data_IF_934908670645
#
_entry.id   IF_934908670645
#
_cell.length_a   1.000
_cell.length_b   1.000
_cell.length_c   1.000
_cell.angle_alpha   90.00
_cell.angle_beta   90.00
_cell.angle_gamma   90.00
#
_symmetry.space_group_name_H-M   'P 1'
#
loop_
_entity.id
_entity.type
_entity.pdbx_description
1 polymer ?
#
# COMPACT_ATOMS: atom_id res chain seq x y z
N UNK A 1 3.11 3.77 -3.16
CA UNK A 1 1.85 3.17 -3.56
C UNK A 1 1.69 3.59 -5.50
N UNK A 2 0.30 3.09 -5.83
CA UNK A 2 0.47 3.20 -7.27
C UNK A 2 0.96 3.01 -8.34
N UNK A 3 2.38 2.59 -8.07
CA UNK A 3 3.46 2.40 -9.10
C UNK A 3 3.38 3.87 -10.66
N UNK A 4 3.40 4.93 -9.84
CA UNK A 4 3.72 6.32 -10.93
C UNK A 4 4.77 6.37 -11.53
N UNK A 5 4.86 6.56 -12.64
CA UNK A 5 6.06 6.95 -13.16
C UNK A 5 7.10 7.76 -12.40
N UNK A 6 6.65 8.59 -12.16
CA UNK A 6 7.05 9.94 -11.20
C UNK A 6 8.02 9.06 -10.37
N UNK A 7 7.48 8.04 -9.35
CA UNK A 7 8.58 7.43 -8.80
C UNK A 7 9.99 6.87 -9.01
N UNK A 8 10.12 6.04 -10.40
CA UNK A 8 10.59 5.81 -10.86
C UNK A 8 11.44 6.79 -11.58
N UNK A 9 11.27 7.78 -12.04
CA UNK A 9 12.30 9.43 -12.33
C UNK A 9 12.53 10.23 -11.80
N UNK A 10 11.82 10.52 -10.55
CA UNK A 10 12.32 11.05 -9.32
C UNK A 10 12.59 10.52 -7.88
N UNK A 11 11.49 10.07 -7.49
CA UNK A 11 12.06 9.64 -6.18
C UNK A 11 12.95 8.41 -5.82
N UNK A 12 13.08 7.38 -6.69
CA UNK A 12 13.69 6.42 -6.68
C UNK A 12 15.29 6.71 -6.80
N UNK A 13 15.97 7.80 -8.07
CA UNK A 13 17.05 7.98 -7.78
C UNK A 13 17.87 9.12 -6.45
N UNK A 14 16.75 9.31 -5.49
CA UNK A 14 17.41 10.04 -4.26
C UNK A 14 17.43 9.21 -3.36
N UNK A 15 16.23 7.58 -3.33
CA UNK A 15 16.28 6.85 -2.28
C UNK A 15 17.61 6.12 -2.84
N UNK A 16 17.65 5.77 -3.88
CA UNK A 16 19.19 5.07 -4.35
C UNK A 16 20.21 5.58 -3.93
N UNK A 17 20.16 6.74 -3.96
CA UNK A 17 21.29 8.04 -3.82
C UNK A 17 21.95 7.81 -2.16
N UNK A 18 20.73 8.05 -0.86
CA UNK A 18 20.96 7.96 0.04
C UNK A 18 20.72 6.43 0.53
N UNK A 19 20.24 5.06 -0.04
CA UNK A 19 20.33 4.40 0.47
C UNK A 19 18.88 3.71 1.31
N UNK A 20 18.24 4.61 0.99
CA UNK A 20 16.69 3.94 1.82
C UNK A 20 16.09 3.05 1.13
N UNK A 21 15.70 2.07 1.99
CA UNK A 21 15.01 1.32 1.10
C UNK A 21 13.17 1.86 0.92
N UNK A 22 12.43 1.66 0.43
CA UNK A 22 11.17 1.04 0.17
C UNK A 22 10.54 0.12 -0.26
N UNK A 23 9.22 0.10 -0.04
CA UNK A 23 8.12 -0.51 -0.83
C UNK A 23 7.28 0.01 -1.71
N UNK A 24 7.45 -0.25 -3.50
CA UNK A 24 6.61 0.15 -4.12
C UNK A 24 5.24 -1.29 -4.59
N UNK A 25 3.80 -0.47 -4.01
CA UNK A 25 2.96 -1.11 -3.98
C UNK A 25 2.46 -1.13 -5.27
N UNK A 26 1.62 -2.14 -6.27
CA UNK A 26 1.61 -2.22 -7.86
C UNK A 26 0.29 -2.79 -7.86
N UNK A 27 -0.96 -2.01 -8.28
CA UNK A 27 -1.95 -2.58 -9.36
C UNK A 27 -1.93 -3.28 -10.63
N UNK A 28 -2.18 -4.41 -10.58
CA UNK A 28 -1.73 -4.81 -12.22
C UNK A 28 -1.93 -4.38 -13.24
N UNK A 29 -3.53 -4.08 -13.17
CA UNK A 29 -4.18 -3.52 -13.99
C UNK A 29 -4.16 -2.08 -15.06
N UNK A 30 -3.09 -1.18 -14.29
CA UNK A 30 -3.03 -0.19 -14.71
C UNK A 30 -1.24 -0.10 -15.56
N UNK A 31 -0.73 -1.17 -15.46
CA UNK A 31 0.15 -1.67 -15.80
C UNK A 31 0.03 -2.43 -17.18
N UNK A 32 -0.42 -3.34 -17.01
CA UNK A 32 -1.05 -3.94 -18.09
C UNK A 32 -1.80 -3.70 -19.07
N UNK A 33 -2.56 -2.35 -18.91
CA UNK A 33 -3.05 -1.76 -19.64
C UNK A 33 -2.52 -0.49 -20.18
N UNK A 34 -0.72 -0.34 -19.68
CA UNK A 34 -0.08 0.41 -20.34
C UNK A 34 -0.40 1.89 -19.89
N UNK A 35 -1.30 2.13 -18.79
CA UNK A 35 -2.18 3.46 -18.85
C UNK A 35 -0.80 4.53 -18.42
N UNK A 36 -1.34 5.81 -19.31
CA UNK A 36 -0.27 6.88 -19.25
C UNK A 36 0.04 7.55 -17.61
N UNK A 37 1.66 7.49 -17.28
CA UNK A 37 1.76 8.47 -16.12
C UNK A 37 1.90 6.50 -15.10
N UNK A 38 1.79 5.85 -15.54
CA UNK A 38 2.55 4.41 -14.36
C UNK A 38 3.58 4.12 -15.06
N UNK A 39 4.04 3.50 -14.23
CA UNK A 39 5.37 2.59 -14.85
C UNK A 39 4.98 1.21 -15.60
N UNK A 40 5.95 1.00 -16.31
CA UNK A 40 5.79 -0.24 -16.96
C UNK A 40 6.39 -1.58 -15.96
N UNK A 41 6.04 -3.33 -16.61
CA UNK A 41 6.95 -3.83 -15.96
C UNK A 41 8.31 -3.90 -15.94
N UNK A 42 8.54 -3.87 -16.79
CA UNK A 42 10.29 -3.33 -17.47
C UNK A 42 10.66 -2.43 -15.84
N UNK A 43 10.36 -1.50 -15.79
CA UNK A 43 10.79 -0.51 -14.92
C UNK A 43 10.37 -1.00 -13.22
N UNK A 44 9.46 -1.89 -13.47
CA UNK A 44 9.10 -2.66 -12.09
C UNK A 44 10.24 -3.48 -11.55
N UNK A 45 10.45 -4.13 -12.91
CA UNK A 45 12.05 -5.11 -12.76
C UNK A 45 12.65 -4.75 -12.59
N UNK A 46 13.30 -2.92 -13.07
CA UNK A 46 14.53 -2.08 -12.61
C UNK A 46 14.76 -2.23 -11.22
N UNK A 47 13.57 -2.03 -10.56
CA UNK A 47 13.53 -1.40 -9.38
C UNK A 47 13.58 -2.37 -8.47
N UNK A 48 12.57 -3.54 -8.81
CA UNK A 48 12.97 -4.96 -7.95
C UNK A 48 14.42 -5.56 -7.74
N UNK A 49 15.23 -5.46 -9.23
CA UNK A 49 16.66 -6.28 -9.47
C UNK A 49 17.65 -5.04 -8.81
N UNK A 50 17.14 -4.32 -8.35
CA UNK A 50 18.32 -2.69 -7.56
C UNK A 50 17.92 -3.02 -5.76
N UNK A 51 16.60 -3.88 -5.75
CA UNK A 51 16.68 -4.22 -3.84
C UNK A 51 15.42 -3.60 -3.72
N UNK A 52 14.44 -2.74 -4.57
CA UNK A 52 13.44 -2.19 -4.14
C UNK A 52 12.46 -3.68 -3.76
N UNK A 53 11.77 -3.45 -2.52
CA UNK A 53 10.84 -4.41 -2.60
C UNK A 53 9.28 -4.26 -3.25
N UNK A 54 8.86 -5.23 -4.25
CA UNK A 54 7.47 -4.99 -4.58
C UNK A 54 6.34 -5.36 -3.56
N UNK A 55 5.67 -4.72 -3.96
CA UNK A 55 3.96 -5.39 -3.00
C UNK A 55 3.03 -4.93 -3.99
N UNK A 56 1.66 -6.01 -3.52
CA UNK A 56 0.61 -5.71 -4.18
C UNK A 56 -0.67 -4.90 -3.74
N UNK A 57 -1.45 -4.32 -4.42
CA UNK A 57 -1.99 -3.15 -4.56
C UNK A 57 -3.49 -4.04 -5.46
N UNK A 58 -3.75 -4.95 -5.31
CA UNK A 58 -4.93 -6.22 -6.16
C UNK A 58 -4.59 -5.87 -7.82
N UNK A 59 -5.52 -6.11 -8.15
CA UNK A 59 -5.41 -6.52 -9.77
C UNK A 59 -6.05 -4.97 -10.04
N UNK A 60 -7.12 -4.47 -9.72
CA UNK A 60 -7.90 -3.08 -10.76
C UNK A 60 -7.97 -1.98 -9.55
N UNK A 61 -7.34 -2.35 -8.25
CA UNK A 61 -7.51 -1.17 -7.47
C UNK A 61 -9.28 -0.89 -7.08
N UNK A 62 -9.77 -1.90 -6.57
CA UNK A 62 -11.44 -1.50 -6.52
C UNK A 62 -11.62 -0.86 -4.99
N UNK A 63 -12.58 -0.65 -4.32
CA UNK A 63 -13.05 -0.72 -2.96
C UNK A 63 -13.37 -2.05 -3.05
N UNK A 64 -12.44 -3.01 -2.22
CA UNK A 64 -12.61 -4.25 -1.85
C UNK A 64 -13.42 -4.46 -0.84
N UNK A 65 -14.16 -3.39 0.04
CA UNK A 65 -14.66 -4.20 1.12
C UNK A 65 -16.41 -3.90 0.27
N UNK A 66 -16.23 -3.43 -1.08
CA UNK A 66 -18.06 -3.37 -1.58
C UNK A 66 -17.84 -4.54 -2.39
N UNK A 67 -16.96 -5.81 -2.79
CA UNK A 67 -16.92 -6.82 -3.25
C UNK A 67 -17.68 -8.09 -2.66
N UNK A 68 -17.93 -8.85 -3.14
CA UNK A 68 -18.28 -10.30 -2.83
C UNK A 68 -16.85 -11.13 -2.75
N UNK A 69 -17.08 -12.12 -1.71
CA UNK A 69 -16.08 -12.82 -1.56
C UNK A 69 -15.52 -13.47 -2.43
N UNK A 70 -16.08 -14.02 -3.31
CA UNK A 70 -15.49 -14.38 -4.93
C UNK A 70 -14.48 -13.39 -6.09
N UNK A 71 -15.50 -12.13 -5.59
CA UNK A 71 -14.80 -10.83 -6.38
C UNK A 71 -13.20 -10.50 -5.46
N UNK A 72 -13.43 -10.58 -4.44
CA UNK A 72 -12.07 -10.57 -3.32
C UNK A 72 -11.11 -11.69 -3.86
N UNK A 73 -10.98 -12.56 -3.84
CA UNK A 73 -10.87 -13.60 -4.24
C UNK A 73 -9.85 -13.61 -5.39
N UNK A 74 -10.65 -13.44 -6.66
CA UNK A 74 -10.48 -13.10 -7.67
C UNK A 74 -9.48 -11.90 -7.78
N UNK A 75 -9.70 -10.51 -7.57
CA UNK A 75 -8.45 -9.68 -8.09
C UNK A 75 -7.27 -9.93 -7.12
N UNK A 76 -7.05 -10.79 -6.15
CA UNK A 76 -5.88 -11.18 -5.06
C UNK A 76 -5.36 -12.37 -6.46
N UNK A 77 -5.98 -13.33 -7.05
CA UNK A 77 -5.23 -14.53 -7.69
C UNK A 77 -4.80 -13.64 -8.40
N UNK A 78 -5.59 -12.96 -9.42
CA UNK A 78 -5.23 -12.74 -10.83
C UNK A 78 -4.07 -11.77 -10.61
N UNK A 79 -4.36 -10.60 -9.63
CA UNK A 79 -2.74 -9.65 -9.77
C UNK A 79 -1.63 -10.71 -8.66
N UNK A 80 -1.98 -11.45 -8.34
CA UNK A 80 -0.53 -12.83 -8.29
C UNK A 80 0.16 -13.12 -8.90
N UNK A 81 -0.60 -13.76 -10.04
CA UNK A 81 -0.26 -14.67 -11.22
C UNK A 81 0.47 -14.13 -11.87
N UNK A 82 -0.11 -12.66 -12.06
CA UNK A 82 0.59 -10.94 -12.79
C UNK A 82 1.87 -11.27 -12.43
N UNK A 83 2.02 -10.90 -10.69
CA UNK A 83 3.58 -10.71 -10.59
C UNK A 83 4.20 -12.58 -10.81
N UNK A 84 3.64 -12.73 -10.28
CA UNK A 84 4.53 -14.44 -11.27
C UNK A 84 5.21 -14.84 -12.23
N UNK A 85 4.09 -14.23 -13.03
CA UNK A 85 4.69 -13.87 -14.53
C UNK A 85 5.76 -12.83 -15.04
N UNK A 86 5.84 -11.48 -14.41
CA UNK A 86 6.03 -10.59 -14.75
C UNK A 86 7.18 -10.32 -14.06
N UNK A 87 7.42 -10.79 -12.43
CA UNK A 87 8.72 -10.62 -11.55
C UNK A 87 9.01 -11.65 -10.99
N UNK A 88 8.67 -12.99 -11.51
CA UNK A 88 9.00 -14.34 -11.46
C UNK A 88 8.57 -14.65 -9.33
N UNK A 89 7.44 -14.14 -9.13
CA UNK A 89 7.28 -14.52 -7.53
C UNK A 89 5.96 -13.54 -6.96
N UNK A 90 5.52 -14.11 -6.34
CA UNK A 90 4.59 -13.67 -5.57
C UNK A 90 4.85 -12.49 -4.58
N UNK A 91 4.67 -11.56 -4.22
CA UNK A 91 4.52 -10.31 -3.55
C UNK A 91 4.36 -11.33 -2.06
N UNK A 92 5.32 -10.65 -1.13
CA UNK A 92 5.16 -10.95 0.51
C UNK A 92 4.05 -9.89 1.18
N UNK A 93 3.98 -8.83 0.62
CA UNK A 93 3.30 -7.38 1.13
C UNK A 93 2.19 -6.83 0.29
N UNK A 94 0.94 -6.78 1.18
CA UNK A 94 -0.33 -6.37 0.73
C UNK A 94 -0.94 -4.58 1.20
N UNK A 95 -0.95 -3.84 -0.04
CA UNK A 95 -1.53 -2.38 0.83
C UNK A 95 -2.93 -2.38 0.20
N UNK A 96 -3.86 -2.02 1.00
CA UNK A 96 -5.34 -2.26 0.89
C UNK A 96 -5.99 -0.37 -0.12
N UNK A 97 -6.37 -1.35 -1.14
CA UNK A 97 -6.95 -0.55 -2.16
C UNK A 97 -7.73 1.01 -1.44
N UNK A 98 -7.05 2.11 -1.51
CA UNK A 98 -7.89 3.06 -0.53
C UNK A 98 -7.41 3.19 0.94
N UNK A 99 -6.73 2.23 0.83
CA UNK A 99 -6.49 1.79 2.79
C UNK A 99 -7.52 1.60 3.27
N UNK A 100 -8.25 0.98 2.62
CA UNK A 100 -10.18 0.40 3.07
C UNK A 100 -10.02 -0.53 3.16
N UNK A 101 -10.37 -1.66 4.26
CA UNK A 101 -10.95 -2.87 4.64
C UNK A 101 -11.88 -3.50 5.49
N UNK A 102 -12.53 -4.54 5.67
CA UNK A 102 -13.07 -5.07 6.20
C UNK A 102 -12.69 -6.40 6.86
N UNK A 103 -13.47 -6.88 7.83
CA UNK A 103 -12.98 -8.43 8.36
C UNK A 103 -12.78 -9.63 7.31
N UNK A 104 -13.73 -8.93 5.94
CA UNK A 104 -13.97 -10.38 5.08
C UNK A 104 -12.63 -9.78 4.18
N UNK A 105 -12.09 -8.53 3.56
CA UNK A 105 -11.17 -8.38 3.24
C UNK A 105 -9.93 -9.06 3.89
N UNK A 106 -9.89 -8.82 5.24
CA UNK A 106 -8.62 -9.03 5.60
C UNK A 106 -8.20 -10.70 5.87
N UNK A 107 -9.61 -11.21 6.19
CA UNK A 107 -8.97 -12.77 5.76
C UNK A 107 -8.52 -13.37 4.83
N UNK A 108 -9.36 -12.73 3.32
CA UNK A 108 -9.30 -13.13 1.99
C UNK A 108 -7.65 -12.42 1.85
N UNK A 109 -6.78 -11.41 2.38
CA UNK A 109 -5.73 -11.23 2.34
C UNK A 109 -4.55 -11.65 2.49
N UNK A 110 -5.06 -12.34 3.92
CA UNK A 110 -4.03 -13.59 4.92
C UNK A 110 -4.52 -14.62 4.50
N UNK A 111 -5.31 -15.24 3.81
CA UNK A 111 -5.35 -16.54 3.43
C UNK A 111 -4.99 -16.97 2.22
N UNK A 112 -5.09 -15.76 1.22
CA UNK A 112 -4.15 -15.66 0.18
C UNK A 112 -2.36 -15.88 0.43
N UNK A 113 -1.89 -15.83 2.05
CA UNK A 113 -0.38 -16.11 1.30
C UNK A 113 0.10 -14.95 1.83
N UNK A 114 -0.41 -13.50 2.12
CA UNK A 114 0.16 -12.46 2.32
C UNK A 114 1.37 -11.96 4.00
N UNK A 115 2.44 -12.02 4.17
CA UNK A 115 2.42 -11.98 5.41
C UNK A 115 2.45 -10.66 6.37
N UNK A 116 2.14 -9.72 5.33
CA UNK A 116 1.69 -8.31 6.17
C UNK A 116 0.88 -7.50 5.70
N UNK A 117 -0.49 -6.72 6.08
CA UNK A 117 -0.73 -5.69 5.32
C UNK A 117 -0.81 -4.05 6.24
N UNK A 118 -1.06 -3.11 5.14
CA UNK A 118 -1.21 -1.38 5.40
C UNK A 118 -2.26 -1.04 4.82
N UNK A 119 -2.59 -0.83 5.93
CA UNK A 119 -3.99 0.50 5.37
C UNK A 119 -3.43 2.04 5.43
N UNK A 120 -4.07 2.83 5.33
CA UNK A 120 -3.84 3.91 5.14
C UNK A 120 -4.17 5.06 6.00
N UNK A 121 -4.73 4.51 7.86
CA UNK A 121 -4.95 4.99 8.73
C UNK A 121 -3.98 5.76 9.26
N UNK A 122 -3.60 6.78 10.16
CA UNK A 122 -2.52 7.10 10.42
C UNK A 122 -2.05 6.88 12.15
N UNK A 123 -0.58 5.90 12.15
CA UNK A 123 -0.44 5.68 13.64
C UNK A 123 0.92 5.48 13.08
N UNK A 124 1.18 4.49 14.35
CA UNK A 124 2.79 4.05 14.27
C UNK A 124 2.27 2.86 15.12
N UNK A 125 2.45 1.28 14.56
CA UNK A 125 3.25 0.24 14.39
C UNK A 125 3.22 0.12 15.91
N UNK A 126 2.35 -1.00 16.26
CA UNK A 126 3.14 -1.51 17.56
C UNK A 126 2.55 -3.25 17.94
N UNK A 127 3.01 -3.64 18.94
CA UNK A 127 3.07 -5.56 19.31
C UNK A 127 1.71 -5.56 19.40
N UNK A 128 0.77 -5.07 19.93
CA UNK A 128 -0.44 -5.20 19.86
C UNK A 128 -1.26 -5.55 18.49
N UNK A 129 -0.96 -4.32 17.46
CA UNK A 129 -1.69 -4.30 16.00
C UNK A 129 -1.65 -5.93 15.74
N UNK A 130 -2.16 -5.82 15.07
CA UNK A 130 -2.25 -6.79 13.67
C UNK A 130 -1.45 -7.03 12.91
N UNK A 131 -1.16 -7.67 12.26
CA UNK A 131 0.14 -7.79 11.30
C UNK A 131 -0.64 -7.32 10.01
N UNK A 132 -2.11 -7.80 9.91
CA UNK A 132 -2.54 -7.38 8.47
C UNK A 132 -3.33 -5.86 8.89
N UNK A 133 -3.29 -5.40 9.58
CA UNK A 133 -3.56 -3.97 9.87
C UNK A 133 -2.94 -2.73 10.16
N UNK A 134 -1.66 -3.06 9.68
CA UNK A 134 -0.52 -1.93 10.04
C UNK A 134 -0.89 -0.26 9.42
N UNK A 135 -1.03 0.76 9.62
CA UNK A 135 -1.05 1.74 9.68
C UNK A 135 0.51 2.55 9.08
N UNK A 136 -0.60 3.35 8.14
CA UNK A 136 0.85 4.34 7.49
C UNK A 136 0.66 5.78 7.49
N UNK A 137 1.25 6.30 7.48
CA UNK A 137 0.77 8.00 7.40
C UNK A 137 0.86 8.62 6.20
N UNK A 138 0.29 9.15 5.67
CA UNK A 138 -0.49 9.53 4.22
C UNK A 138 0.72 10.75 3.86
N UNK A 139 1.69 11.24 2.96
CA UNK A 139 2.10 11.89 2.54
C UNK A 139 2.01 12.12 1.40
N UNK A 140 1.22 13.42 0.60
CA UNK A 140 0.88 13.54 -0.66
C UNK A 140 0.64 14.92 -0.40
N UNK A 141 0.09 15.88 -1.49
CA UNK A 141 0.71 17.34 -1.77
C UNK A 141 -0.39 17.88 -0.44
N UNK A 142 -1.24 17.63 -0.24
CA UNK A 142 -2.29 17.72 1.38
C UNK A 142 -2.21 17.54 2.25
N UNK A 143 -0.84 16.65 2.46
CA UNK A 143 -0.49 16.14 3.78
C UNK A 143 1.06 15.67 3.68
N UNK A 144 1.74 16.46 3.25
CA UNK A 144 3.29 16.80 2.95
C UNK A 144 3.66 17.69 3.31
N UNK A 145 3.29 18.78 4.74
CA UNK A 145 4.05 18.96 4.72
C UNK A 145 5.32 19.41 5.85
N UNK A 146 6.42 19.47 6.20
CA UNK A 146 7.38 19.20 6.85
C UNK A 146 7.45 18.75 7.91
N UNK A 147 6.37 19.82 8.86
CA UNK A 147 6.20 19.63 10.27
C UNK A 147 5.50 18.25 10.46
N UNK A 148 4.60 17.93 9.53
CA UNK A 148 4.07 16.56 9.13
C UNK A 148 4.66 15.80 9.36
N UNK A 149 5.42 15.82 8.21
CA UNK A 149 6.42 14.54 7.99
C UNK A 149 7.30 14.34 9.20
N UNK A 150 7.98 15.80 9.70
CA UNK A 150 9.44 15.60 11.41
C UNK A 150 8.49 14.52 12.24
N UNK A 151 6.68 15.35 12.32
CA UNK A 151 6.45 14.04 13.58
C UNK A 151 6.14 12.45 13.21
N UNK A 152 5.86 12.66 11.80
CA UNK A 152 5.23 11.04 11.24
C UNK A 152 7.29 10.52 12.10
N UNK A 153 8.01 10.82 11.06
CA UNK A 153 9.00 10.06 11.15
C UNK A 153 9.84 10.07 12.45
N UNK A 154 9.66 10.81 13.24
CA UNK A 154 9.97 10.74 14.65
C UNK A 154 8.78 10.09 15.54
N UNK A 155 7.57 9.68 15.02
CA UNK A 155 6.39 8.46 15.84
C UNK A 155 6.03 9.41 16.84
N UNK A 156 5.96 11.11 16.98
CA UNK A 156 5.70 11.87 18.14
C UNK A 156 4.48 11.49 17.69
N UNK A 157 3.06 11.95 19.00
CA UNK A 157 1.99 11.87 19.39
C UNK A 157 1.35 12.60 17.71
N UNK A 158 1.01 12.10 16.88
CA UNK A 158 -0.04 12.90 15.88
C UNK A 158 -1.56 12.44 17.08
N UNK A 159 -2.39 13.42 16.65
CA UNK A 159 -3.84 13.15 17.05
C UNK A 159 -5.02 11.63 16.29
N UNK A 160 -4.42 10.26 16.86
CA UNK A 160 -4.75 9.17 16.13
C UNK A 160 -6.12 9.06 16.11
N UNK A 161 -6.76 8.53 15.03
CA UNK A 161 -8.08 8.13 15.54
C UNK A 161 -8.15 6.75 16.08
N UNK A 162 -8.91 6.15 17.08
CA UNK A 162 -8.86 4.82 17.32
C UNK A 162 -9.18 3.98 16.77
N UNK A 163 -9.15 3.57 15.74
CA UNK A 163 -9.58 2.38 14.83
C UNK A 163 -9.10 1.35 15.26
N UNK A 164 -10.33 1.03 16.11
CA UNK A 164 -10.57 -0.29 16.49
C UNK A 164 -11.10 -1.45 15.74
N UNK A 165 -10.07 -2.66 15.89
CA UNK A 165 -10.43 -3.71 15.10
C UNK A 165 -11.83 -3.87 15.10
N UNK A 166 -12.78 -4.15 15.94
CA UNK A 166 -13.98 -4.17 16.21
C UNK A 166 -14.96 -3.24 15.06
N UNK A 167 -14.37 -2.09 14.15
CA UNK A 167 -15.09 -1.13 13.15
C UNK A 167 -14.79 -2.05 11.76
N UNK A 168 -16.53 -2.68 11.85
CA UNK A 168 -16.43 -3.56 10.54
C UNK A 168 -15.62 -2.81 9.38
N UNK A 169 -15.70 -1.48 9.11
CA UNK A 169 -14.92 -1.03 8.50
C UNK A 169 -13.91 -0.15 8.87
N UNK A 170 -12.92 -0.25 8.23
CA UNK A 170 -11.78 0.62 8.41
C UNK A 170 -11.46 1.35 7.28
N UNK A 171 -11.91 2.60 7.05
CA UNK A 171 -11.30 3.92 6.26
C UNK A 171 -10.16 4.30 6.27
N UNK A 172 -9.69 4.63 4.83
CA UNK A 172 -8.64 5.38 4.48
C UNK A 172 -9.55 7.21 5.32
N UNK A 173 -9.44 7.36 6.04
CA UNK A 173 -9.85 8.63 7.07
C UNK A 173 -8.32 8.90 7.38
N UNK A 174 -7.32 9.45 6.68
CA UNK A 174 -6.88 10.40 8.03
C UNK A 174 -7.49 11.09 8.67
N UNK A 175 -8.49 10.81 9.87
CA UNK A 175 -8.67 12.25 10.67
C UNK A 175 -8.08 13.11 10.34
N UNK A 176 -9.28 14.06 9.61
CA UNK A 176 -9.23 15.64 9.62
C UNK A 176 -8.94 16.26 11.17
N UNK A 177 -7.74 16.04 11.73
CA UNK A 177 -6.91 16.99 12.74
C UNK A 177 -6.65 17.60 12.05
N UNK A 178 -7.25 18.64 11.70
CA UNK A 178 -6.28 19.93 11.62
C UNK A 178 -6.07 20.56 12.53
N UNK A 179 -4.65 20.79 12.38
CA UNK A 179 -4.20 21.69 13.37
C UNK A 179 -4.86 22.96 13.40
N UNK A 180 -5.74 23.69 13.94
CA UNK A 180 -6.15 24.62 14.09
C UNK A 180 -4.76 25.52 14.45
#
# INVERSE_FOLDING_TARGET
>A
DDAYSSVFDYAWPIFKKHKLPFTLFVSTDVIDNKTPGYMSWEEIRILRDNGVTIGSQSKSHPHMHKLSKNKIIKELTISSDRFVSEIGGKPKFFAYPYGEYNLEVLEQVKAHGFIAAFGQHSGVAHKSLGIFELPRFAMNEKYGDMNRFNLAVNALPIPISDLSPKNPLIKRNPPYYGFT
#
